data_IF_925475257500
#
_entry.id   IF_925475257500
#
_cell.length_a   1.000
_cell.length_b   1.000
_cell.length_c   1.000
_cell.angle_alpha   90.00
_cell.angle_beta   90.00
_cell.angle_gamma   90.00
#
_symmetry.space_group_name_H-M   'P 1'
#
loop_
_entity.id
_entity.type
_entity.pdbx_description
1 polymer ?
#
# COMPACT_ATOMS: atom_id res chain seq x y z
N UNK A 1 -12.24 12.94 18.27
CA UNK A 1 -11.53 11.65 19.11
C UNK A 1 -10.42 11.26 18.10
N UNK A 2 -9.07 11.67 18.99
CA UNK A 2 -7.87 11.47 17.93
C UNK A 2 -7.50 10.56 17.33
N UNK A 3 -7.33 10.42 15.87
CA UNK A 3 -6.87 9.45 15.39
C UNK A 3 -6.03 8.77 15.39
N UNK A 4 -5.99 7.59 15.76
CA UNK A 4 -4.79 6.29 16.07
C UNK A 4 -4.14 6.46 15.17
N UNK A 5 -3.26 7.58 15.05
CA UNK A 5 -1.61 7.90 14.27
C UNK A 5 -1.27 6.73 14.07
N UNK A 6 -1.00 6.13 13.34
CA UNK A 6 0.46 4.75 13.35
C UNK A 6 1.96 5.58 12.86
N UNK A 7 2.40 5.56 14.24
CA UNK A 7 3.79 6.32 14.65
C UNK A 7 3.91 8.05 13.93
N UNK A 8 2.41 8.36 14.35
CA UNK A 8 2.68 9.49 14.45
C UNK A 8 2.25 10.37 12.91
N UNK A 9 1.67 8.83 11.69
CA UNK A 9 1.13 9.02 10.40
C UNK A 9 0.05 8.85 10.21
N UNK A 10 -0.61 9.51 8.94
CA UNK A 10 -2.17 9.38 8.96
C UNK A 10 -2.24 8.86 7.47
N UNK A 11 -2.91 7.19 7.52
CA UNK A 11 -3.41 7.01 6.74
C UNK A 11 -4.71 7.08 6.44
N UNK A 12 -5.07 7.46 5.34
CA UNK A 12 -6.13 7.00 4.13
C UNK A 12 -6.47 6.14 3.32
N UNK A 13 -7.82 5.59 3.38
CA UNK A 13 -8.40 3.98 2.70
C UNK A 13 -8.35 4.10 1.47
N UNK A 14 -8.88 3.50 0.80
CA UNK A 14 -9.42 3.74 -0.79
C UNK A 14 -9.15 4.92 -1.48
N UNK A 15 -7.69 5.65 -1.34
CA UNK A 15 -7.23 6.65 -1.91
C UNK A 15 -7.29 6.56 -3.41
N UNK A 16 -8.16 7.80 -4.28
CA UNK A 16 -7.88 8.06 -5.55
C UNK A 16 -6.20 8.77 -5.56
N UNK A 17 -5.45 8.23 -6.41
CA UNK A 17 -4.02 8.80 -6.61
C UNK A 17 -3.63 8.46 -7.95
N UNK A 18 -3.34 9.76 -9.02
CA UNK A 18 -3.20 9.51 -10.60
C UNK A 18 -4.86 8.91 -10.83
N UNK A 19 -4.70 8.03 -12.15
CA UNK A 19 -5.81 7.09 -12.57
C UNK A 19 -6.28 5.73 -11.40
N UNK A 20 -5.34 5.86 -10.12
CA UNK A 20 -5.61 4.34 -9.87
C UNK A 20 -6.80 4.95 -8.28
N UNK A 21 -7.05 3.98 -7.79
CA UNK A 21 -7.56 3.85 -6.46
C UNK A 21 -6.47 2.72 -5.52
N UNK A 22 -5.87 3.55 -4.69
CA UNK A 22 -5.19 2.83 -3.75
C UNK A 22 -5.90 2.12 -2.51
N UNK A 23 -5.26 0.85 -1.64
CA UNK A 23 -6.07 0.44 -0.70
C UNK A 23 -5.57 1.20 0.28
N UNK A 24 -4.29 1.81 0.79
CA UNK A 24 -4.10 2.72 1.78
C UNK A 24 -2.82 3.86 1.09
N UNK A 25 -3.11 4.84 1.50
CA UNK A 25 -1.96 5.53 1.23
C UNK A 25 -1.35 6.86 2.55
N UNK A 26 -0.32 6.95 2.53
CA UNK A 26 0.11 7.95 3.67
C UNK A 26 1.36 9.10 3.09
N UNK A 27 0.48 10.42 2.74
CA UNK A 27 1.45 11.17 2.41
C UNK A 27 2.66 11.82 3.37
N UNK A 28 2.43 11.67 4.39
CA UNK A 28 4.34 12.10 5.72
C UNK A 28 5.36 11.14 5.04
N UNK A 29 4.75 9.62 4.68
CA UNK A 29 6.13 8.56 4.09
C UNK A 29 6.18 8.58 2.60
N UNK A 30 4.92 8.96 1.71
CA UNK A 30 5.10 8.47 0.41
C UNK A 30 4.59 7.41 0.04
N UNK A 31 3.53 6.74 0.95
CA UNK A 31 3.63 5.44 1.12
C UNK A 31 2.38 4.92 0.54
N UNK A 32 2.19 3.75 -0.10
CA UNK A 32 1.11 2.88 -0.80
C UNK A 32 0.85 1.76 -0.27
N UNK A 33 -0.15 1.28 0.45
CA UNK A 33 -0.27 -0.09 0.85
C UNK A 33 -1.25 -0.58 0.06
N UNK A 34 -1.23 -2.11 -0.92
CA UNK A 34 -2.34 -2.53 -1.40
C UNK A 34 -2.24 -4.02 -0.43
N UNK A 35 -3.78 -4.68 -0.41
CA UNK A 35 -4.15 -5.67 -0.08
C UNK A 35 -4.41 -6.90 -1.52
N UNK A 36 -3.62 -7.49 -2.06
CA UNK A 36 -3.21 -8.10 -3.22
C UNK A 36 -4.15 -9.59 -2.96
N UNK A 37 -5.01 -10.19 -2.99
CA UNK A 37 -5.76 -11.41 -3.03
C UNK A 37 -5.06 -11.93 -4.28
N UNK A 38 -4.30 -11.62 -4.96
CA UNK A 38 -3.84 -12.41 -6.26
C UNK A 38 -2.41 -12.48 -6.56
N UNK A 39 -1.54 -11.79 -5.30
CA UNK A 39 -0.35 -11.91 -5.70
C UNK A 39 0.50 -13.37 -6.08
N UNK A 40 -0.43 -14.04 -6.18
CA UNK A 40 0.55 -15.63 -6.62
C UNK A 40 0.46 -16.01 -7.87
N UNK A 41 -0.02 -15.00 -8.37
CA UNK A 41 -0.24 -15.21 -9.97
C UNK A 41 0.85 -14.02 -10.92
N UNK A 42 1.90 -13.83 -9.69
CA UNK A 42 2.26 -12.92 -10.08
C UNK A 42 2.76 -11.38 -10.23
N UNK A 43 3.91 -10.68 -10.86
CA UNK A 43 3.38 -9.15 -11.00
C UNK A 43 3.29 -8.68 -12.80
N UNK A 44 1.92 -8.27 -13.15
CA UNK A 44 1.59 -8.16 -14.11
C UNK A 44 2.11 -6.81 -14.89
N UNK A 45 2.12 -6.97 -15.99
CA UNK A 45 2.59 -5.76 -16.97
C UNK A 45 2.21 -4.37 -16.36
N UNK A 46 0.70 -4.24 -16.54
CA UNK A 46 0.22 -2.97 -15.67
C UNK A 46 0.02 -2.48 -14.21
N UNK A 47 0.75 -3.89 -13.48
CA UNK A 47 1.21 -3.42 -12.01
C UNK A 47 2.62 -2.74 -11.92
N UNK A 48 3.26 -3.27 -12.89
CA UNK A 48 4.84 -2.54 -13.68
C UNK A 48 4.54 -1.36 -13.77
N UNK A 49 3.40 -1.00 -14.64
CA UNK A 49 3.40 0.39 -15.36
C UNK A 49 2.49 1.59 -14.42
N UNK A 50 1.57 1.01 -13.15
CA UNK A 50 1.48 1.69 -12.26
C UNK A 50 2.46 1.96 -10.94
N UNK A 51 3.27 0.77 -10.81
CA UNK A 51 4.27 1.17 -9.77
C UNK A 51 5.42 2.08 -10.36
N UNK A 52 5.95 1.82 -12.00
CA UNK A 52 6.56 2.84 -12.28
C UNK A 52 6.31 4.48 -12.31
N UNK A 53 4.72 4.43 -12.56
CA UNK A 53 3.91 5.88 -11.81
C UNK A 53 3.81 6.25 -11.17
N UNK A 54 3.77 5.67 -10.46
CA UNK A 54 3.59 6.19 -9.00
C UNK A 54 4.51 6.55 -8.39
N UNK A 55 6.23 5.54 -8.55
CA UNK A 55 7.39 5.59 -8.49
C UNK A 55 7.84 7.13 -8.87
N UNK A 56 7.33 8.19 -10.01
CA UNK A 56 7.56 9.22 -10.35
C UNK A 56 7.11 10.20 -9.66
N UNK A 57 5.94 9.92 -8.52
CA UNK A 57 5.68 11.07 -7.65
C UNK A 57 6.11 10.67 -6.25
N UNK A 58 7.16 9.59 -6.37
CA UNK A 58 7.90 9.66 -4.88
C UNK A 58 7.31 8.77 -4.13
N UNK A 59 6.31 8.19 -5.08
CA UNK A 59 5.17 7.08 -4.32
C UNK A 59 6.21 5.60 -4.00
N UNK A 60 6.28 4.82 -2.84
CA UNK A 60 6.87 3.76 -2.56
C UNK A 60 5.38 2.91 -2.32
N UNK A 61 5.49 1.71 -3.33
CA UNK A 61 4.08 1.19 -3.14
C UNK A 61 4.73 -0.18 -2.63
N UNK A 62 3.97 -0.76 -1.56
CA UNK A 62 4.09 -2.07 -0.80
C UNK A 62 2.84 -3.18 -1.15
N UNK A 63 2.72 -4.49 -1.18
CA UNK A 63 1.52 -5.38 -1.49
C UNK A 63 1.68 -6.37 -0.12
N UNK A 64 0.78 -6.67 -0.02
CA UNK A 64 0.94 -7.34 0.81
C UNK A 64 -0.64 -8.80 0.81
N UNK A 65 -0.04 -9.54 0.62
CA UNK A 65 -1.42 -11.15 -0.07
C UNK A 65 -2.31 -11.07 1.28
N UNK A 66 -3.35 -11.38 0.70
CA UNK A 66 -4.65 -11.65 1.91
C UNK A 66 -4.24 -12.73 3.37
N UNK A 67 -3.32 -13.84 2.68
CA UNK A 67 -2.83 -14.63 3.44
C UNK A 67 -1.66 -13.96 4.62
N UNK A 68 -0.74 -13.17 4.19
CA UNK A 68 0.44 -12.56 4.60
C UNK A 68 -0.59 -11.69 5.91
N UNK A 69 -1.36 -11.09 5.65
CA UNK A 69 -2.05 -10.25 7.17
C UNK A 69 -2.96 -10.79 7.24
N UNK A 70 -3.51 -11.98 7.09
CA UNK A 70 -4.67 -13.29 8.18
C UNK A 70 -3.58 -13.72 9.16
N UNK A 71 -2.64 -14.02 8.38
CA UNK A 71 -1.39 -15.14 9.19
C UNK A 71 -0.63 -14.48 10.06
N UNK A 72 0.07 -13.67 10.07
CA UNK A 72 0.99 -12.97 10.75
C UNK A 72 1.35 -11.01 10.46
N UNK A 73 0.00 -10.34 10.83
CA UNK A 73 0.20 -9.12 11.03
C UNK A 73 0.88 -8.21 11.68
N UNK A 74 1.86 -9.11 12.64
CA UNK A 74 2.95 -8.92 13.17
C UNK A 74 4.46 -8.12 12.18
N UNK A 75 4.13 -9.47 11.42
CA UNK A 75 5.09 -9.18 10.05
C UNK A 75 5.09 -8.29 9.50
N UNK A 76 3.77 -8.13 9.17
CA UNK A 76 2.98 -6.65 7.90
C UNK A 76 3.54 -5.73 8.75
N UNK A 77 3.40 -5.66 9.90
CA UNK A 77 3.49 -4.16 10.74
C UNK A 77 5.40 -3.88 10.72
N UNK A 78 5.92 -4.77 10.65
CA UNK A 78 7.02 -4.59 11.03
C UNK A 78 8.15 -4.23 9.65
N UNK A 79 7.29 -4.55 8.17
CA UNK A 79 7.52 -4.13 7.00
C UNK A 79 7.68 -2.67 7.12
N UNK A 80 6.15 -1.72 8.12
CA UNK A 80 5.62 -0.68 7.51
C UNK A 80 6.96 0.19 8.42
#
# INVERSE_FOLDING_TARGET
MRNKQFHGCDFHRQKPLLDYIVDFYCAELGLVIELDGRYHDGISEDDLKRDNELARYNLTVVRFSESEVMKDMLNVLRTL
#
